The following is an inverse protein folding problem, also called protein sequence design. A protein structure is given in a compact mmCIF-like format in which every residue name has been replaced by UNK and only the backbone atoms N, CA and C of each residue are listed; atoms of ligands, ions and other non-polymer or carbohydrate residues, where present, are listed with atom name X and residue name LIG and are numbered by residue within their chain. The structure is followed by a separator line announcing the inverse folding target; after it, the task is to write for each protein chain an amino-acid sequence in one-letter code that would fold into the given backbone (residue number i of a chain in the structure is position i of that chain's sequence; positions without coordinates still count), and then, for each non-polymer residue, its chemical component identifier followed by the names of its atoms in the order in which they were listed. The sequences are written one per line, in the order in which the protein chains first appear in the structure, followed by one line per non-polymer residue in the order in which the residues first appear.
data_IF_400274362099
#
_entry.id   IF_400274362099
#
_cell.length_a   1.000
_cell.length_b   1.000
_cell.length_c   1.000
_cell.angle_alpha   90.00
_cell.angle_beta   90.00
_cell.angle_gamma   90.00
#
_symmetry.space_group_name_H-M   'P 1'
#
loop_
_entity.id
_entity.type
_entity.pdbx_description
1 polymer ?
#
# COMPACT_ATOMS: atom_id res chain seq x y z
N UNK A 1 3.99 -10.66 28.91
CA UNK A 1 4.08 -9.94 27.56
C UNK A 1 5.05 -8.54 28.52
N UNK A 2 6.19 -8.03 28.32
CA UNK A 2 6.66 -6.89 28.02
C UNK A 2 5.76 -5.87 27.54
N UNK A 3 5.33 -5.04 28.50
CA UNK A 3 4.76 -3.76 27.85
C UNK A 3 5.69 -3.16 27.04
N UNK A 4 6.13 -3.15 25.57
CA UNK A 4 6.81 -1.97 24.99
C UNK A 4 6.56 -0.35 25.09
N UNK A 5 7.03 0.08 25.72
CA UNK A 5 6.48 1.21 26.49
C UNK A 5 6.76 1.82 24.69
N UNK A 6 5.59 2.69 23.95
CA UNK A 6 5.06 3.01 22.77
C UNK A 6 5.88 4.16 23.06
N UNK A 7 7.19 4.88 22.35
CA UNK A 7 7.18 5.88 22.26
C UNK A 7 7.34 7.08 20.68
N UNK A 8 7.36 8.23 20.65
CA UNK A 8 7.58 8.90 19.42
C UNK A 8 8.35 8.24 18.05
N UNK A 9 9.65 7.42 18.51
CA UNK A 9 10.82 7.10 17.93
C UNK A 9 9.55 5.50 17.81
N UNK A 10 9.92 5.00 18.41
CA UNK A 10 8.65 3.65 18.37
C UNK A 10 7.79 3.05 18.17
N UNK A 11 6.54 3.81 17.73
CA UNK A 11 5.46 4.31 17.25
C UNK A 11 5.31 3.71 15.52
N UNK A 12 4.69 2.80 15.22
CA UNK A 12 4.42 2.49 14.00
C UNK A 12 3.58 3.26 12.93
N UNK A 13 4.37 4.08 12.76
CA UNK A 13 3.76 5.25 11.47
C UNK A 13 2.80 4.56 10.28
N UNK A 14 2.79 3.62 9.92
CA UNK A 14 2.27 3.14 8.98
C UNK A 14 1.21 2.38 9.62
N UNK A 15 0.78 2.53 10.88
CA UNK A 15 -0.65 1.59 11.44
C UNK A 15 -2.05 2.49 10.53
N UNK A 16 -3.09 1.92 9.72
CA UNK A 16 -4.02 2.38 9.40
C UNK A 16 -4.75 3.73 10.54
N UNK A 17 -4.45 2.74 11.92
CA UNK A 17 -5.45 3.70 13.13
C UNK A 17 -4.48 4.93 13.68
N UNK A 18 -3.50 5.08 13.37
CA UNK A 18 -2.85 5.98 13.91
C UNK A 18 -2.24 6.85 12.20
N UNK A 19 -2.72 6.24 11.19
CA UNK A 19 -2.39 7.35 9.96
C UNK A 19 -4.33 8.01 9.66
N UNK A 20 -5.25 7.41 10.11
CA UNK A 20 -5.83 7.96 10.10
C UNK A 20 -6.29 9.37 11.52
N UNK A 21 -5.71 9.02 12.80
CA UNK A 21 -5.70 9.67 13.53
C UNK A 21 -5.24 10.80 13.17
N UNK A 22 -3.51 10.91 12.48
CA UNK A 22 -2.83 11.63 12.29
C UNK A 22 -3.77 12.80 11.17
N UNK A 23 -4.23 12.48 10.04
CA UNK A 23 -4.75 13.16 8.69
C UNK A 23 -6.09 13.53 8.69
N UNK A 24 -6.89 13.21 9.66
CA UNK A 24 -8.83 12.68 9.24
C UNK A 24 -9.52 13.37 10.59
N UNK A 25 -8.16 13.80 11.56
CA UNK A 25 -8.91 14.52 12.73
C UNK A 25 -8.88 15.72 12.60
N UNK A 26 -10.15 16.35 13.02
CA UNK A 26 -11.04 17.72 12.67
C UNK A 26 -9.34 18.57 13.37
N UNK A 27 -8.87 20.06 12.96
CA UNK A 27 -7.47 20.81 13.58
C UNK A 27 -6.22 19.99 12.74
N UNK A 28 -6.11 18.88 12.33
CA UNK A 28 -5.31 18.55 11.42
C UNK A 28 -4.90 18.73 9.91
N UNK A 29 -5.33 19.89 9.51
CA UNK A 29 -5.83 20.17 8.03
C UNK A 29 -4.40 20.77 7.54
N UNK A 30 -3.29 21.40 8.39
CA UNK A 30 -1.90 21.98 8.02
C UNK A 30 -1.45 20.27 7.75
N UNK A 31 -1.51 19.41 8.52
CA UNK A 31 -1.09 18.52 8.57
C UNK A 31 -0.56 17.62 7.18
N UNK A 32 -2.52 17.34 6.86
CA UNK A 32 -2.40 16.86 5.77
C UNK A 32 -2.26 17.61 4.50
N UNK A 33 -2.71 19.07 4.49
CA UNK A 33 -2.25 19.84 3.78
C UNK A 33 -0.74 20.08 3.11
N UNK A 34 -0.13 19.76 4.37
CA UNK A 34 1.45 19.68 3.97
C UNK A 34 2.24 18.45 2.99
N UNK A 35 1.61 17.42 3.80
CA UNK A 35 1.81 15.94 3.25
C UNK A 35 1.63 15.90 1.77
N UNK A 36 0.18 16.34 1.39
CA UNK A 36 -0.17 16.11 -0.12
C UNK A 36 0.33 17.79 -0.74
N UNK A 37 0.46 18.74 -0.56
CA UNK A 37 1.48 18.94 -1.23
C UNK A 37 2.43 18.70 -1.58
N UNK A 38 3.59 18.40 -0.87
CA UNK A 38 4.89 17.73 -1.05
C UNK A 38 4.22 16.41 -1.72
N UNK A 39 3.45 15.68 -2.13
CA UNK A 39 3.15 14.86 -3.12
C UNK A 39 3.38 15.67 -4.57
N UNK A 40 2.60 16.32 -4.69
CA UNK A 40 1.95 17.38 -5.86
C UNK A 40 3.47 17.90 -6.57
N UNK A 41 3.28 18.70 -5.31
CA UNK A 41 4.93 19.20 -5.60
C UNK A 41 5.95 18.57 -6.31
N UNK A 42 5.99 17.44 -5.95
CA UNK A 42 7.34 16.32 -6.10
C UNK A 42 7.17 16.34 -8.13
N UNK A 43 6.37 16.20 -8.79
CA UNK A 43 5.73 16.18 -9.99
C UNK A 43 5.19 17.77 -10.93
N UNK A 44 5.71 18.78 -10.01
CA UNK A 44 5.06 20.24 -10.08
C UNK A 44 3.53 20.08 -10.75
N UNK A 45 3.16 19.33 -9.69
CA UNK A 45 1.55 19.70 -10.12
C UNK A 45 1.04 20.99 -8.99
N UNK A 46 0.07 21.52 -9.43
CA UNK A 46 -0.51 22.53 -8.21
C UNK A 46 -0.69 22.21 -7.15
N UNK A 47 0.00 22.65 -6.11
CA UNK A 47 -0.61 22.57 -5.17
C UNK A 47 -1.69 23.77 -4.24
N UNK A 48 -1.91 23.30 -3.16
CA UNK A 48 -3.51 23.74 -2.72
C UNK A 48 -3.29 25.09 -1.41
N UNK A 49 -3.64 25.86 -1.37
CA UNK A 49 -3.92 26.66 -0.27
C UNK A 49 -4.43 26.58 0.96
N UNK A 50 -5.58 25.83 1.09
CA UNK A 50 -6.21 24.88 2.42
C UNK A 50 -7.10 23.46 1.90
N UNK A 51 -6.84 22.62 2.66
CA UNK A 51 -7.74 21.54 2.74
C UNK A 51 -8.88 21.48 4.03
N UNK A 52 -9.74 21.04 3.43
CA UNK A 52 -11.28 20.50 4.40
C UNK A 52 -11.20 19.33 4.46
N UNK A 53 -10.45 18.44 5.51
CA UNK A 53 -11.65 16.94 6.18
C UNK A 53 -12.73 16.77 6.08
N UNK A 54 -12.84 15.82 5.22
CA UNK A 54 -14.30 15.51 5.12
C UNK A 54 -14.53 13.97 6.07
N UNK A 55 -15.89 14.00 5.72
CA UNK A 55 -16.61 12.38 6.50
C UNK A 55 -16.09 11.26 5.10
N UNK A 56 -15.36 10.41 5.45
CA UNK A 56 -14.90 9.55 4.52
C UNK A 56 -15.66 8.80 3.91
N UNK A 57 -17.18 8.43 4.50
CA UNK A 57 -18.27 7.68 3.68
C UNK A 57 -18.27 8.29 2.75
N UNK A 58 -18.75 7.06 1.55
CA UNK A 58 -19.09 7.63 0.47
C UNK A 58 -20.91 6.69 0.77
N UNK A 59 -21.38 7.71 1.30
CA UNK A 59 -23.21 6.84 0.85
C UNK A 59 -23.58 6.16 0.05
N UNK A 60 -24.22 5.38 -0.13
CA UNK A 60 -24.44 4.82 -1.49
C UNK A 60 -25.62 5.32 -1.81
N UNK A 61 -26.11 5.32 -3.26
CA UNK A 61 -27.04 5.93 -3.90
C UNK A 61 -28.45 5.08 -3.99
N UNK A 62 -27.74 3.56 -3.81
CA UNK A 62 -28.36 2.61 -4.59
C UNK A 62 -28.33 1.37 -3.98
N UNK A 63 -29.02 0.43 -3.06
CA UNK A 63 -29.25 -0.44 -2.34
C UNK A 63 -28.61 -1.57 -2.46
N UNK A 64 -28.30 -1.72 -3.81
CA UNK A 64 -27.16 -2.98 -3.72
C UNK A 64 -25.72 -2.54 -3.87
N UNK A 65 -25.13 -1.22 -4.23
CA UNK A 65 -24.08 -0.63 -4.50
C UNK A 65 -23.41 -1.20 -3.61
N UNK A 66 -21.92 -1.43 -3.47
CA UNK A 66 -20.26 -1.50 -3.08
C UNK A 66 -20.45 -0.08 -2.26
N UNK A 67 -20.43 -0.06 -0.70
CA UNK A 67 -19.99 1.21 -0.09
C UNK A 67 -18.51 0.90 0.24
N UNK A 68 -17.86 2.47 -0.44
CA UNK A 68 -16.38 2.58 -0.48
C UNK A 68 -16.15 3.49 1.39
N UNK A 69 -15.47 3.45 1.88
CA UNK A 69 -15.01 4.08 3.19
C UNK A 69 -13.22 3.96 2.73
N UNK A 70 -12.86 5.84 2.49
CA UNK A 70 -11.28 5.88 2.22
C UNK A 70 -11.00 6.20 3.37
N UNK A 71 -9.69 5.57 3.44
CA UNK A 71 -8.98 6.12 5.21
C UNK A 71 -9.30 7.77 5.42
N UNK A 72 -8.94 8.95 4.26
CA UNK A 72 -8.30 9.81 4.26
C UNK A 72 -9.33 10.53 2.71
N UNK A 73 -10.12 12.02 3.33
CA UNK A 73 -11.10 12.40 2.41
C UNK A 73 -10.37 13.74 2.54
N UNK A 74 -9.74 14.35 1.61
CA UNK A 74 -10.13 16.43 1.77
C UNK A 74 -10.75 16.88 0.23
N UNK A 75 -10.98 18.02 0.68
CA UNK A 75 -11.55 18.93 -0.06
C UNK A 75 -10.54 20.44 -0.59
N UNK A 76 -10.04 20.68 -1.45
CA UNK A 76 -9.28 21.69 -1.38
C UNK A 76 -9.72 22.78 -1.77
N UNK A 77 -9.42 24.46 -1.26
CA UNK A 77 -10.19 25.25 -1.45
C UNK A 77 -10.75 25.61 -3.06
N UNK A 78 -9.92 24.85 -4.00
CA UNK A 78 -10.51 24.89 -5.45
C UNK A 78 -11.31 23.81 -5.66
N UNK A 79 -11.74 23.24 -4.71
CA UNK A 79 -13.16 22.15 -4.61
C UNK A 79 -12.45 20.65 -4.95
N UNK A 80 -11.34 20.22 -5.17
CA UNK A 80 -10.51 19.21 -5.80
C UNK A 80 -10.63 18.12 -4.97
N UNK A 81 -11.02 16.86 -4.59
CA UNK A 81 -11.28 16.02 -3.86
C UNK A 81 -9.55 15.06 -3.91
N UNK A 82 -9.24 15.18 -2.89
CA UNK A 82 -8.36 14.12 -2.29
C UNK A 82 -8.58 13.12 -1.74
N UNK A 83 -8.29 11.89 -1.84
CA UNK A 83 -8.35 10.64 -1.17
C UNK A 83 -7.16 10.04 -1.16
N UNK A 84 -6.62 9.47 0.11
CA UNK A 84 -5.11 9.46 1.10
C UNK A 84 -6.04 7.37 1.29
N UNK A 85 -5.23 6.77 0.72
CA UNK A 85 -5.44 5.33 1.20
C UNK A 85 -3.48 4.80 2.21
N UNK A 86 -3.64 4.30 3.08
CA UNK A 86 -3.01 3.50 3.75
C UNK A 86 -2.86 1.77 3.29
N UNK A 87 -1.89 1.09 2.92
CA UNK A 87 -2.15 -0.05 2.36
C UNK A 87 -0.68 -0.97 3.00
N UNK A 88 -0.81 -1.86 3.91
CA UNK A 88 0.51 -2.52 4.38
C UNK A 88 0.56 -3.80 3.18
N UNK A 89 -0.15 -4.42 2.60
CA UNK A 89 -0.23 -5.59 2.18
C UNK A 89 -1.14 -5.94 0.48
N UNK A 90 -0.66 -5.90 -0.12
CA UNK A 90 -1.44 -6.24 -1.33
C UNK A 90 -0.86 -6.85 -2.71
N UNK A 91 -1.57 -6.94 -3.48
CA UNK A 91 -1.36 -7.16 -5.10
C UNK A 91 -2.03 -6.45 -6.19
N UNK A 92 -1.86 -6.93 -7.43
CA UNK A 92 -2.41 -6.21 -8.24
C UNK A 92 -3.83 -5.87 -8.47
N UNK A 93 -4.88 -6.54 -7.43
CA UNK A 93 -6.22 -6.20 -6.99
C UNK A 93 -6.83 -5.15 -6.43
N UNK A 94 -5.75 -4.40 -6.13
CA UNK A 94 -5.51 -3.26 -4.83
C UNK A 94 -5.55 -1.95 -6.52
N UNK A 95 -5.16 -2.08 -7.74
CA UNK A 95 -4.90 -0.95 -8.42
C UNK A 95 -6.57 -0.81 -8.89
N UNK A 96 -7.51 -2.05 -8.90
CA UNK A 96 -8.60 -2.45 -9.32
C UNK A 96 -9.55 -1.52 -7.94
N UNK A 97 -9.21 -2.00 -7.11
CA UNK A 97 -9.64 -0.89 -5.43
C UNK A 97 -9.50 0.52 -5.28
N UNK A 98 -8.38 0.82 -6.19
CA UNK A 98 -8.35 2.70 -6.01
C UNK A 98 -8.74 2.75 -7.41
N UNK A 99 -8.87 2.44 -8.20
CA UNK A 99 -10.18 2.51 -9.59
C UNK A 99 -11.22 3.17 -8.98
N UNK A 100 -11.81 2.11 -8.13
CA UNK A 100 -13.49 2.21 -7.89
C UNK A 100 -13.19 3.37 -7.05
N UNK A 101 -12.31 3.88 -5.74
CA UNK A 101 -12.77 4.59 -5.32
C UNK A 101 -12.57 5.82 -6.12
N UNK A 102 -11.74 6.23 -6.92
CA UNK A 102 -11.41 7.47 -7.33
C UNK A 102 -12.66 7.29 -8.26
N UNK A 103 -13.29 6.53 -9.02
CA UNK A 103 -14.37 6.62 -9.55
C UNK A 103 -15.57 6.78 -8.68
N UNK A 104 -15.82 6.54 -7.74
CA UNK A 104 -16.74 6.69 -6.88
C UNK A 104 -16.91 8.12 -6.77
N UNK A 105 -15.51 8.70 -5.98
CA UNK A 105 -15.94 10.41 -5.99
C UNK A 105 -15.92 10.92 -6.97
N UNK A 106 -15.54 10.71 -7.75
CA UNK A 106 -15.08 11.60 -8.94
C UNK A 106 -16.43 11.46 -9.62
N UNK A 107 -17.60 10.49 -9.60
CA UNK A 107 -19.12 10.86 -9.58
C UNK A 107 -20.59 11.52 -8.64
N UNK A 108 -19.62 11.24 -7.46
CA UNK A 108 -20.50 12.48 -6.65
C UNK A 108 -19.99 13.71 -6.49
N UNK A 109 -18.73 14.32 -7.37
CA UNK A 109 -18.40 16.00 -7.83
C UNK A 109 -19.43 16.10 -8.52
N UNK A 110 -20.42 15.78 -8.68
CA UNK A 110 -21.58 16.36 -9.74
C UNK A 110 -22.98 15.73 -9.00
N UNK A 111 -23.85 17.02 -8.85
CA UNK A 111 -25.57 16.29 -9.21
C UNK A 111 -26.13 16.43 -9.85
N UNK A 112 -27.06 15.68 -9.81
CA UNK A 112 -28.38 15.34 -10.98
C UNK A 112 -28.25 16.78 -11.39
N UNK A 113 -28.63 16.84 -12.40
CA UNK A 113 -28.77 18.49 -13.73
C UNK A 113 -27.67 18.97 -13.19
N UNK A 114 -26.69 19.38 -12.69
CA UNK A 114 -25.17 20.05 -13.05
C UNK A 114 -24.75 19.68 -14.42
N UNK A 115 -24.13 21.00 -15.09
CA UNK A 115 -23.02 20.83 -16.84
C UNK A 115 -21.91 19.74 -16.18
N UNK A 116 -21.34 18.77 -17.04
CA UNK A 116 -20.19 18.81 -16.40
C UNK A 116 -18.80 19.59 -16.69
N UNK A 117 -19.13 20.58 -17.43
CA UNK A 117 -17.60 21.22 -17.02
C UNK A 117 -17.50 21.74 -15.53
N UNK A 118 -18.42 21.25 -14.60
CA UNK A 118 -18.50 21.16 -13.36
C UNK A 118 -17.53 20.03 -12.56
N UNK A 119 -17.02 18.85 -13.32
CA UNK A 119 -15.72 18.08 -12.92
C UNK A 119 -14.94 18.73 -12.58
N UNK A 120 -14.27 18.28 -11.02
CA UNK A 120 -13.44 18.73 -10.72
C UNK A 120 -12.53 17.30 -10.42
N UNK A 121 -11.02 17.83 -10.57
CA UNK A 121 -10.45 16.36 -10.57
C UNK A 121 -10.31 15.76 -9.13
N UNK A 122 -9.93 14.72 -9.31
CA UNK A 122 -9.86 13.63 -7.77
C UNK A 122 -8.41 13.16 -8.07
N UNK A 123 -7.50 12.93 -6.85
CA UNK A 123 -6.79 12.69 -7.12
C UNK A 123 -6.41 11.79 -5.32
N UNK A 124 -6.05 10.48 -5.98
CA UNK A 124 -5.78 9.27 -5.20
C UNK A 124 -4.56 9.20 -4.74
N UNK A 125 -4.16 9.49 -3.27
CA UNK A 125 -2.57 9.00 -2.90
C UNK A 125 -2.84 7.41 -2.25
N UNK A 126 -1.75 6.59 -2.79
CA UNK A 126 -1.85 5.32 -1.99
C UNK A 126 -0.51 5.08 -1.40
N UNK A 127 -0.45 5.20 -0.21
CA UNK A 127 1.04 4.97 0.55
C UNK A 127 0.94 3.56 0.68
N UNK A 128 1.99 2.39 0.55
CA UNK A 128 2.11 1.09 0.23
C UNK A 128 3.82 1.17 0.77
N UNK A 129 3.00 -0.38 2.13
CA UNK A 129 4.16 -1.06 2.90
C UNK A 129 4.35 -1.74 1.65
N UNK A 130 4.37 -2.39 0.39
CA UNK A 130 4.46 -3.88 -0.56
C UNK A 130 5.19 -2.85 -1.85
N UNK A 131 5.28 -3.77 -2.50
CA UNK A 131 6.16 -3.72 -3.81
C UNK A 131 4.48 -3.94 -4.40
N UNK A 132 4.56 -2.86 -5.76
CA UNK A 132 3.16 -3.44 -6.55
C UNK A 132 3.65 -2.97 -8.09
N UNK A 133 4.18 -2.12 -8.31
CA UNK A 133 4.95 -2.19 -9.48
C UNK A 133 6.54 -2.70 -9.74
N UNK A 134 6.85 -4.14 -10.08
CA UNK A 134 8.10 -4.48 -10.56
C UNK A 134 8.62 -3.83 -11.87
N UNK A 135 9.75 -3.58 -11.33
CA UNK A 135 10.60 -3.19 -13.08
C UNK A 135 10.79 -1.84 -12.60
N UNK A 136 9.60 -0.89 -11.54
CA UNK A 136 9.86 0.71 -11.76
C UNK A 136 10.75 0.81 -10.45
N UNK A 137 12.00 1.45 -10.69
CA UNK A 137 12.34 1.17 -8.90
C UNK A 137 12.41 2.46 -8.41
N UNK A 138 11.69 3.87 -8.94
CA UNK A 138 11.48 4.87 -8.09
C UNK A 138 9.96 4.15 -6.78
N UNK A 139 10.94 5.10 -5.64
CA UNK A 139 9.25 4.79 -4.71
C UNK A 139 8.35 5.64 -4.75
N UNK A 140 8.57 6.21 -5.77
CA UNK A 140 7.47 7.13 -5.74
C UNK A 140 6.38 7.54 -7.57
N UNK A 141 5.46 6.89 -7.52
CA UNK A 141 4.82 7.02 -9.04
C UNK A 141 3.82 7.38 -9.15
N UNK A 142 3.28 8.31 -10.64
CA UNK A 142 2.01 8.97 -10.57
C UNK A 142 1.98 8.31 -11.87
N UNK A 143 0.24 7.87 -11.80
CA UNK A 143 -0.16 7.48 -13.32
C UNK A 143 -1.36 8.22 -13.60
N UNK A 144 -1.72 8.83 -14.75
CA UNK A 144 -2.64 9.83 -15.24
C UNK A 144 -3.11 9.47 -16.73
N UNK A 145 -3.91 9.46 -17.24
CA UNK A 145 -4.86 9.34 -18.77
C UNK A 145 -3.96 9.59 -19.97
N UNK A 146 -3.13 9.01 -20.54
CA UNK A 146 -2.71 9.58 -21.52
C UNK A 146 -2.80 8.73 -23.30
N UNK A 147 -2.70 9.31 -24.07
CA UNK A 147 -2.85 8.47 -25.54
C UNK A 147 -1.33 7.64 -25.11
N UNK A 148 -1.93 6.41 -26.17
CA UNK A 148 -0.58 5.17 -26.36
C UNK A 148 0.34 5.76 -27.12
N UNK A 149 0.32 5.72 -28.72
CA UNK A 149 1.47 6.63 -29.64
C UNK A 149 2.46 7.17 -29.56
N UNK A 150 1.85 8.79 -28.74
CA UNK A 150 2.89 10.27 -28.54
C UNK A 150 2.63 10.40 -27.22
N UNK A 151 2.24 9.44 -26.06
CA UNK A 151 2.26 9.75 -24.77
C UNK A 151 1.89 11.02 -23.94
N UNK A 152 0.38 11.27 -25.04
CA UNK A 152 0.14 12.55 -24.71
C UNK A 152 -0.93 12.25 -23.77
N UNK A 153 -0.71 13.51 -22.23
CA UNK A 153 -1.48 13.60 -21.32
C UNK A 153 -2.94 14.14 -22.01
N UNK A 154 -4.09 13.18 -21.77
CA UNK A 154 -5.39 13.53 -22.14
C UNK A 154 -6.09 14.32 -21.41
N UNK A 155 -5.80 14.08 -19.89
CA UNK A 155 -6.29 14.75 -18.79
C UNK A 155 -5.73 14.38 -17.61
N UNK A 156 -5.40 15.11 -16.54
CA UNK A 156 -5.28 15.13 -15.10
C UNK A 156 -6.61 14.64 -13.76
N UNK A 157 -7.30 15.32 -14.20
CA UNK A 157 -8.57 14.80 -13.51
C UNK A 157 -8.69 13.30 -12.60
N UNK A 158 -7.65 12.56 -13.64
CA UNK A 158 -7.45 10.99 -12.53
C UNK A 158 -5.58 11.25 -12.71
N UNK A 159 -5.59 11.21 -11.30
CA UNK A 159 -4.60 11.28 -10.69
C UNK A 159 -4.19 9.73 -9.84
N UNK A 160 -3.34 8.74 -10.17
CA UNK A 160 -2.88 7.84 -8.93
C UNK A 160 -1.63 7.98 -8.75
N UNK A 161 -1.27 8.23 -7.59
CA UNK A 161 0.14 8.55 -6.71
C UNK A 161 0.27 7.26 -6.01
N UNK A 162 1.16 6.60 -6.05
CA UNK A 162 1.72 5.57 -5.52
C UNK A 162 3.00 6.03 -4.77
N UNK A 163 2.92 5.54 -3.16
CA UNK A 163 4.18 5.62 -2.47
C UNK A 163 4.73 4.33 -2.46
N UNK A 164 5.31 3.83 -2.96
CA UNK A 164 6.05 1.95 -2.40
C UNK A 164 7.03 2.51 -1.00
N UNK A 165 6.96 2.43 -0.19
CA UNK A 165 7.78 2.60 1.11
C UNK A 165 8.50 2.08 1.06
N UNK A 166 8.91 0.33 0.90
CA UNK A 166 10.16 -0.42 0.60
C UNK A 166 11.05 -0.27 -0.25
N UNK A 167 10.28 0.47 -1.35
CA UNK A 167 11.44 1.03 -2.34
C UNK A 167 12.53 2.25 -2.09
N UNK A 168 12.02 3.20 -0.93
CA UNK A 168 12.45 4.26 -0.52
C UNK A 168 14.17 4.08 -0.30
N UNK A 169 14.98 4.60 -0.90
CA UNK A 169 16.66 5.22 -1.09
C UNK A 169 17.04 6.71 -0.52
N UNK A 170 17.49 6.67 0.26
CA UNK A 170 17.46 8.34 0.39
C UNK A 170 18.28 9.11 -0.21
N UNK A 171 18.72 8.40 -1.31
CA UNK A 171 19.71 8.75 -2.41
C UNK A 171 18.60 9.32 -3.73
N UNK A 172 18.08 10.54 -3.67
CA UNK A 172 17.88 11.69 -4.77
C UNK A 172 16.52 11.07 -5.95
N UNK A 173 15.67 11.28 -5.38
CA UNK A 173 14.33 11.32 -6.10
C UNK A 173 13.20 12.18 -6.02
N UNK A 174 12.99 12.71 -4.51
CA UNK A 174 12.21 12.98 -3.93
C UNK A 174 12.66 14.80 -3.65
N UNK A 175 11.69 15.25 -3.57
CA UNK A 175 11.62 16.84 -2.84
C UNK A 175 11.79 16.69 -1.24
N UNK A 176 12.22 18.20 -1.05
CA UNK A 176 12.53 18.10 0.49
C UNK A 176 11.44 17.22 1.45
N UNK A 177 10.24 17.88 1.40
CA UNK A 177 8.91 17.74 1.78
C UNK A 177 9.10 16.24 1.96
N UNK A 178 8.78 15.78 0.96
CA UNK A 178 8.09 14.41 0.66
C UNK A 178 9.30 13.49 1.05
N UNK A 179 10.53 13.90 0.76
CA UNK A 179 11.49 12.82 1.32
C UNK A 179 11.52 12.68 3.01
N UNK A 180 11.14 13.95 3.74
CA UNK A 180 10.98 14.00 4.91
C UNK A 180 9.34 13.03 5.23
N UNK A 181 8.52 12.88 4.37
CA UNK A 181 7.24 12.07 4.93
C UNK A 181 7.45 10.64 4.82
N UNK A 182 8.58 10.31 3.55
CA UNK A 182 9.12 8.87 3.50
C UNK A 182 9.65 8.54 5.16
N UNK A 183 10.80 9.34 5.35
CA UNK A 183 11.55 8.84 6.33
C UNK A 183 10.51 8.78 7.44
N UNK A 184 9.72 9.72 7.58
CA UNK A 184 8.57 9.35 8.68
C UNK A 184 7.98 8.20 8.75
N UNK A 185 7.45 7.72 7.62
CA UNK A 185 6.53 6.68 7.24
C UNK A 185 7.52 5.29 7.49
N UNK A 186 8.19 5.22 7.00
CA UNK A 186 9.59 4.39 7.79
C UNK A 186 10.24 4.21 8.69
N UNK A 187 10.19 5.37 9.11
CA UNK A 187 10.61 5.37 10.78
C UNK A 187 11.99 4.79 10.57
N UNK A 188 12.94 5.16 11.64
CA UNK A 188 14.43 5.04 11.50
C UNK A 188 15.33 6.14 12.00
N UNK A 189 14.63 7.47 11.21
CA UNK A 189 14.93 8.92 11.74
C UNK A 189 14.50 9.09 13.10
N UNK A 190 15.18 10.02 13.47
CA UNK A 190 14.72 10.67 14.79
C UNK A 190 13.85 11.96 14.57
N UNK A 191 12.80 12.16 15.26
CA UNK A 191 11.77 13.06 15.13
C UNK A 191 12.24 14.76 15.34
N UNK A 192 13.33 15.20 15.93
CA UNK A 192 14.22 16.39 15.69
C UNK A 192 15.39 16.34 14.70
N UNK A 193 15.32 15.28 13.80
CA UNK A 193 16.25 15.77 12.30
C UNK A 193 14.52 16.37 11.63
N UNK A 194 13.71 15.39 11.70
CA UNK A 194 12.86 15.85 10.26
C UNK A 194 11.81 17.01 11.39
N UNK A 195 11.84 17.41 12.06
CA UNK A 195 11.56 19.11 12.45
C UNK A 195 12.72 19.86 11.76
N UNK A 196 14.05 19.70 11.62
CA UNK A 196 14.64 20.48 11.07
C UNK A 196 14.64 20.80 9.79
N UNK A 197 14.26 19.83 8.49
CA UNK A 197 14.02 19.09 7.24
C UNK A 197 12.63 20.06 7.10
N UNK A 198 11.40 19.51 7.77
CA UNK A 198 10.10 20.34 7.68
C UNK A 198 9.73 20.81 8.95
N UNK A 199 9.57 21.97 8.72
CA UNK A 199 8.68 22.69 10.30
C UNK A 199 7.25 22.15 10.52
N UNK A 200 6.60 21.28 9.81
CA UNK A 200 5.13 20.27 9.71
C UNK A 200 5.86 19.54 11.04
N UNK A 201 6.87 18.79 11.01
CA UNK A 201 7.47 17.61 12.26
C UNK A 201 6.91 18.12 13.48
N UNK A 202 7.00 19.62 13.97
CA UNK A 202 6.49 20.21 15.43
C UNK A 202 5.45 19.71 15.80
N UNK A 203 3.95 19.99 14.88
CA UNK A 203 2.95 19.80 15.04
C UNK A 203 2.77 17.88 15.14
N UNK A 204 3.33 17.45 13.59
CA UNK A 204 3.22 16.03 13.92
C UNK A 204 3.91 15.17 15.07
N UNK A 205 4.79 15.66 15.89
CA UNK A 205 5.48 15.30 17.48
C UNK A 205 4.45 15.60 18.17
N UNK A 206 3.90 16.43 18.38
CA UNK A 206 2.65 16.87 19.27
C UNK A 206 1.64 15.82 19.19
N UNK A 207 1.47 15.61 18.10
CA UNK A 207 -0.04 14.88 17.56
C UNK A 207 0.66 12.66 17.83
N UNK A 208 1.79 12.89 17.70
CA UNK A 208 2.37 11.44 18.24
C UNK A 208 2.31 11.12 19.43
N UNK A 209 2.58 12.73 20.09
CA UNK A 209 2.60 12.05 21.74
C UNK A 209 1.21 12.17 22.29
N UNK A 210 0.71 13.11 22.18
CA UNK A 210 -0.85 12.92 22.47
C UNK A 210 -2.18 11.61 21.76
N UNK A 211 -1.60 10.85 21.00
CA UNK A 211 -2.24 9.61 20.46
C UNK A 211 -1.52 8.70 21.56
N UNK A 212 -0.46 8.73 21.94
CA UNK A 212 0.22 7.36 22.59
C UNK A 212 -0.15 7.74 24.24
N UNK A 213 -0.19 9.22 24.61
CA UNK A 213 -0.52 9.26 26.19
C UNK A 213 -1.71 9.44 26.45
N UNK A 214 -2.85 9.92 25.91
CA UNK A 214 -4.27 10.41 26.16
C UNK A 214 -5.46 9.45 24.72
N UNK A 215 -5.19 9.29 23.96
CA UNK A 215 -5.95 8.66 22.63
C UNK A 215 -6.43 7.05 23.35
N UNK A 216 -8.11 7.31 23.33
CA UNK A 216 -8.79 5.75 23.42
C UNK A 216 -8.23 4.94 22.17
N UNK A 217 -7.57 5.28 21.18
CA UNK A 217 -7.84 4.58 19.84
C UNK A 217 -6.25 3.75 20.10
N UNK A 218 -5.73 3.88 20.96
CA UNK A 218 -4.45 3.41 21.39
C UNK A 218 -4.55 2.04 21.63
N UNK A 219 -5.57 1.68 21.75
CA UNK A 219 -5.82 -0.10 22.11
C UNK A 219 -6.17 -0.83 21.20
N UNK A 220 -7.00 0.02 20.14
CA UNK A 220 -7.30 -0.52 18.66
C UNK A 220 -6.13 -0.70 17.83
N UNK A 221 -5.41 0.43 17.95
CA UNK A 221 -3.63 0.52 17.64
C UNK A 221 -3.01 -0.61 17.74
N UNK A 222 -2.90 -1.09 19.00
CA UNK A 222 -2.27 -2.31 19.29
C UNK A 222 -2.60 -3.73 18.51
N UNK A 223 -3.87 -3.80 18.92
CA UNK A 223 -4.82 -4.95 18.30
C UNK A 223 -4.43 -5.17 16.96
N UNK A 224 -4.58 -3.96 16.26
CA UNK A 224 -4.29 -3.87 14.74
C UNK A 224 -2.84 -4.31 14.39
N UNK A 225 -2.05 -4.23 15.40
CA UNK A 225 -0.51 -4.15 15.44
C UNK A 225 -0.45 -5.69 15.52
N UNK A 226 -0.84 -6.35 16.39
CA UNK A 226 -1.15 -7.72 17.04
C UNK A 226 -1.69 -8.09 15.55
N UNK A 227 -2.78 -8.21 14.98
CA UNK A 227 -3.11 -8.73 13.98
C UNK A 227 -2.89 -8.58 13.00
N UNK A 228 -1.89 -7.90 12.35
CA UNK A 228 -0.70 -7.70 11.22
C UNK A 228 0.45 -8.49 11.23
N UNK A 229 0.56 -8.50 12.92
CA UNK A 229 2.56 -9.74 13.04
C UNK A 229 1.70 -10.87 12.76
N UNK A 230 0.38 -11.46 13.39
CA UNK A 230 -0.06 -12.16 13.16
C UNK A 230 -0.18 -12.96 11.68
N UNK A 231 -1.03 -12.16 11.14
CA UNK A 231 -1.16 -12.30 9.83
C UNK A 231 -0.05 -12.75 9.02
N UNK A 232 1.04 -11.80 9.26
CA UNK A 232 2.65 -12.17 8.51
C UNK A 232 3.04 -13.13 8.99
N UNK A 233 3.31 -13.47 9.93
CA UNK A 233 3.64 -14.74 10.80
C UNK A 233 2.71 -16.29 9.94
N UNK A 234 1.44 -15.80 10.09
CA UNK A 234 0.63 -17.28 9.12
C UNK A 234 1.10 -17.34 7.45
N UNK A 235 0.85 -16.11 6.97
CA UNK A 235 1.63 -15.75 5.45
C UNK A 235 3.24 -16.48 5.12
N UNK A 236 4.29 -16.59 6.14
CA UNK A 236 5.40 -16.59 6.37
C UNK A 236 5.55 -18.16 6.25
N UNK A 237 4.62 -18.51 7.04
CA UNK A 237 4.81 -20.52 7.28
C UNK A 237 3.90 -20.82 6.63
N UNK A 238 3.20 -20.47 5.91
CA UNK A 238 1.91 -21.13 4.62
C UNK A 238 3.26 -21.06 3.74
N UNK A 239 3.59 -20.06 3.36
CA UNK A 239 4.69 -19.76 2.02
C UNK A 239 5.79 -20.88 2.50
N UNK A 240 6.82 -20.93 3.06
CA UNK A 240 7.35 -22.23 3.70
C UNK A 240 6.68 -23.44 3.19
N UNK A 241 5.80 -23.67 3.94
CA UNK A 241 5.17 -24.92 3.65
C UNK A 241 4.85 -25.19 2.39
N UNK A 242 4.49 -24.34 1.45
CA UNK A 242 4.08 -24.43 0.57
C UNK A 242 5.42 -24.68 -0.87
N UNK A 243 6.68 -23.85 -0.43
CA UNK A 243 8.04 -24.23 -0.84
C UNK A 243 8.22 -25.34 -0.76
N UNK A 244 8.42 -26.14 0.33
CA UNK A 244 8.92 -27.03 0.79
C UNK A 244 7.92 -28.53 0.48
N UNK A 245 6.66 -28.43 0.25
CA UNK A 245 6.19 -29.22 -0.67
C UNK A 245 6.30 -28.94 -2.12
N UNK A 246 6.59 -27.76 -2.76
CA UNK A 246 6.53 -28.01 -4.34
C UNK A 246 8.31 -28.78 -4.69
N UNK A 247 9.24 -28.27 -3.54
CA UNK A 247 10.40 -28.73 -4.07
C UNK A 247 10.26 -30.63 -3.78
N UNK A 248 9.61 -30.93 -2.39
CA UNK A 248 8.94 -32.44 -2.38
C UNK A 248 8.20 -33.23 -4.08
N UNK A 249 7.43 -32.35 -4.34
CA UNK A 249 6.83 -32.91 -5.45
C UNK A 249 7.44 -32.67 -6.65
N UNK A 250 8.41 -31.89 -6.89
CA UNK A 250 9.86 -31.52 -7.58
C UNK A 250 10.28 -32.74 -7.71
N UNK A 251 10.82 -32.95 -6.78
CA UNK A 251 12.01 -34.05 -6.72
C UNK A 251 11.22 -35.42 -7.04
N UNK A 252 10.17 -35.27 -6.35
CA UNK A 252 9.07 -36.98 -6.42
C UNK A 252 8.56 -36.96 -8.27
N UNK A 253 8.68 -35.94 -9.07
CA UNK A 253 8.41 -35.95 -10.48
C UNK A 253 9.56 -36.07 -10.99
N UNK A 254 10.57 -35.47 -10.76
CA UNK A 254 12.03 -36.14 -11.64
C UNK A 254 12.57 -37.26 -11.60
N UNK A 255 12.17 -37.86 -10.50
CA UNK A 255 12.39 -39.16 -9.99
C UNK A 255 11.27 -39.73 -11.19
N UNK A 256 10.11 -39.99 -11.41
CA UNK A 256 9.86 -40.89 -12.33
C UNK A 256 10.05 -40.31 -13.06
N UNK A 257 10.12 -38.96 -14.18
CA UNK A 257 10.59 -38.92 -15.19
C UNK A 257 11.70 -39.94 -15.66
N UNK A 258 12.69 -39.83 -14.50
CA UNK A 258 14.08 -40.51 -14.96
C UNK A 258 13.69 -42.05 -14.50
N UNK A 259 13.00 -42.43 -13.73
CA UNK A 259 12.32 -43.98 -13.97
C UNK A 259 11.85 -44.16 -15.09
N UNK A 260 11.04 -43.38 -15.67
CA UNK A 260 10.22 -44.13 -17.30
C UNK A 260 11.92 -44.01 -18.14
N UNK A 261 12.35 -42.93 -18.11
CA UNK A 261 13.34 -43.04 -19.07
C UNK A 261 14.36 -44.44 -19.31
N UNK A 262 14.83 -44.83 -17.91
CA UNK A 262 15.35 -45.85 -17.54
C UNK A 262 15.00 -47.46 -17.83
N UNK A 263 13.45 -47.65 -17.64
CA UNK A 263 12.12 -48.26 -18.19
C UNK A 263 12.32 -48.31 -19.54
N UNK A 264 12.19 -47.27 -20.40
CA UNK A 264 12.34 -47.54 -22.18
C UNK A 264 13.40 -47.61 -22.69
N UNK A 265 14.42 -47.92 -21.70
CA UNK A 265 15.78 -48.53 -22.18
C UNK A 265 16.31 -49.62 -21.96
N UNK A 266 15.08 -50.18 -21.17
CA UNK A 266 14.97 -51.62 -21.00
C UNK A 266 16.11 -51.79 -19.52
N UNK A 267 16.14 -51.29 -18.80
CA UNK A 267 16.91 -51.36 -17.14
C UNK A 267 15.53 -52.02 -16.52
N UNK A 268 16.37 -53.10 -15.72
CA UNK A 268 15.83 -53.72 -14.78
C UNK A 268 15.36 -53.25 -13.93
N UNK A 269 14.11 -53.62 -13.27
CA UNK A 269 12.66 -52.82 -12.19
C UNK A 269 13.67 -52.90 -10.70
N UNK A 270 14.72 -53.91 -10.16
CA UNK A 270 15.28 -53.48 -9.46
C UNK A 270 16.56 -52.92 -9.13
N UNK A 271 16.98 -52.25 -10.22
CA UNK A 271 17.91 -51.55 -10.32
C UNK A 271 17.12 -50.13 -10.76
N UNK A 272 15.94 -49.60 -11.08
CA UNK A 272 15.48 -48.45 -10.92
C UNK A 272 15.23 -48.08 -9.73
N UNK A 273 14.40 -49.53 -9.23
CA UNK A 273 13.96 -48.81 -7.56
C UNK A 273 15.55 -48.64 -6.84
N UNK A 274 16.98 -49.04 -6.84
CA UNK A 274 17.62 -48.83 -6.40
C UNK A 274 18.33 -46.90 -6.64
N UNK A 275 18.03 -46.72 -7.93
CA UNK A 275 18.92 -45.57 -8.71
C UNK A 275 17.87 -44.85 -8.32
N UNK A 276 16.48 -44.83 -8.32
CA UNK A 276 15.30 -43.38 -8.29
C UNK A 276 14.39 -43.69 -6.52
N UNK A 277 14.33 -44.66 -5.93
CA UNK A 277 14.07 -45.04 -4.83
C UNK A 277 12.84 -44.62 -4.68
N UNK A 278 11.96 -45.11 -6.02
CA UNK A 278 10.46 -45.36 -6.17
C UNK A 278 9.98 -46.73 -6.03
N UNK A 279 9.17 -46.88 -5.43
CA UNK A 279 8.15 -48.08 -4.93
C UNK A 279 7.88 -48.94 -6.16
N UNK A 280 7.98 -50.03 -6.00
CA UNK A 280 7.80 -51.25 -7.35
C UNK A 280 6.16 -50.70 -7.69
N UNK A 281 5.18 -50.43 -6.91
CA UNK A 281 4.18 -50.08 -7.59
C UNK A 281 3.91 -48.69 -8.65
N UNK A 282 5.06 -47.44 -8.32
CA UNK A 282 5.11 -46.43 -8.61
C UNK A 282 5.92 -46.48 -10.52
N UNK A 283 6.48 -48.04 -10.41
CA UNK A 283 7.48 -47.76 -11.50
C UNK A 283 6.59 -48.57 -12.18
N UNK A 284 5.69 -50.31 -11.99
CA UNK A 284 4.99 -50.35 -12.31
C UNK A 284 3.63 -49.52 -12.96
N UNK A 285 3.18 -48.60 -12.69
CA UNK A 285 2.61 -48.08 -13.24
C UNK A 285 3.07 -46.49 -14.09
N UNK A 286 4.61 -46.60 -14.17
CA UNK A 286 4.74 -45.95 -15.15
C UNK A 286 5.00 -45.95 -16.93
#
# INVERSE_FOLDING_TARGET
MNEFNITVDTLNKKNDCFVRYLFSNLGNEKIVLNFVNAVMANLNFKTFETLEILNPFNLQKYLNSKESVVDIKCTSDTGEVVIIEIQLQGNETFIKRTLFYWASNYSLNLNKGDDYNKLLPVISINILDFVLFDGIEDCYSCYILKELKHNKILTDHCQFHFLELPKFNYDKQLNKDLNSWYKFFIGGERMSNLIKENTIFDEVDKKCKSFISENPLLDAYKIKEAEEYFQRETLHRELEKGIEQGIEEGKKYSRLIIAKAMKDKGMDTNTIIELTGLSIEEIDNL
#
